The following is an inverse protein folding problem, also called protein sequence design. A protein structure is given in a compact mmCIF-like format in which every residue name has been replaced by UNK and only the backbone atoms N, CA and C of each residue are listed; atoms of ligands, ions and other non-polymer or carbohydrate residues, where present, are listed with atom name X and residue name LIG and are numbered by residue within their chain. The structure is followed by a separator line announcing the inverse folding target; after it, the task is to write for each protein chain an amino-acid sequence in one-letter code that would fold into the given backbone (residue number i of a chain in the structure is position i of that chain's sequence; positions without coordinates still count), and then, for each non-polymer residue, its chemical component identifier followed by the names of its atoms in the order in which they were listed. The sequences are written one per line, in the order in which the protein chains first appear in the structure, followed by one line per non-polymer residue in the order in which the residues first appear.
data_IF_783432781342
#
_entry.id   IF_783432781342
#
_cell.length_a   1.000
_cell.length_b   1.000
_cell.length_c   1.000
_cell.angle_alpha   90.00
_cell.angle_beta   90.00
_cell.angle_gamma   90.00
#
_symmetry.space_group_name_H-M   'P 1'
#
loop_
_entity.id
_entity.type
_entity.pdbx_description
1 polymer ?
#
# COMPACT_ATOMS: atom_id res chain seq x y z
N UNK A 1 18.22 -0.74 26.98
CA UNK A 1 17.02 -1.42 26.12
C UNK A 1 16.19 -0.65 25.34
N UNK A 2 16.20 0.94 25.17
CA UNK A 2 14.82 1.67 25.01
C UNK A 2 14.86 2.28 23.79
N UNK A 3 16.07 1.43 22.54
CA UNK A 3 14.93 1.71 21.48
C UNK A 3 14.42 0.94 20.67
N UNK A 4 13.57 -0.07 21.07
CA UNK A 4 12.73 -1.15 20.16
C UNK A 4 11.46 -0.54 20.89
N UNK A 5 10.81 0.21 21.56
CA UNK A 5 10.10 0.80 22.46
C UNK A 5 9.53 2.12 21.78
N UNK A 6 10.69 2.36 20.33
CA UNK A 6 10.85 3.45 19.87
C UNK A 6 9.74 3.17 18.13
N UNK A 7 9.73 1.53 18.10
CA UNK A 7 9.69 1.44 16.50
C UNK A 7 8.08 0.73 16.77
N UNK A 8 6.93 1.65 15.83
CA UNK A 8 5.70 1.13 15.95
C UNK A 8 5.51 -0.15 15.29
N UNK A 9 5.69 -1.19 16.44
CA UNK A 9 5.55 -2.13 15.67
C UNK A 9 4.47 -2.74 15.89
N UNK A 10 3.18 -2.69 15.11
CA UNK A 10 1.82 -2.69 15.46
C UNK A 10 1.46 -4.28 14.93
N UNK A 11 0.42 -4.98 14.81
CA UNK A 11 -0.11 -5.82 14.65
C UNK A 11 -0.28 -5.83 12.73
N UNK A 12 -0.41 -5.02 12.22
CA UNK A 12 -0.20 -4.80 11.02
C UNK A 12 1.31 -4.90 10.07
N UNK A 13 1.83 -4.14 10.81
CA UNK A 13 3.30 -5.07 10.49
C UNK A 13 4.05 -5.70 10.84
N UNK A 14 3.52 -6.42 11.80
CA UNK A 14 3.90 -7.72 12.19
C UNK A 14 3.16 -8.56 11.06
N UNK A 15 2.03 -8.62 10.93
CA UNK A 15 1.75 -9.32 9.43
C UNK A 15 1.92 -9.38 8.13
N UNK A 16 2.51 -8.19 8.10
CA UNK A 16 3.28 -7.80 6.36
C UNK A 16 4.41 -8.89 6.76
N UNK A 17 5.16 -8.29 7.51
CA UNK A 17 6.68 -9.01 7.81
C UNK A 17 6.37 -10.37 7.76
N UNK A 18 5.15 -11.07 8.59
CA UNK A 18 5.21 -12.36 8.50
C UNK A 18 5.06 -13.01 7.30
N UNK A 19 3.83 -12.31 6.38
CA UNK A 19 3.43 -12.21 5.32
C UNK A 19 4.81 -13.03 3.96
N UNK A 20 5.61 -11.45 4.45
CA UNK A 20 6.64 -11.41 3.77
C UNK A 20 7.70 -12.92 3.50
N UNK A 21 8.14 -13.15 4.81
CA UNK A 21 8.65 -14.18 5.29
C UNK A 21 8.43 -15.17 4.73
N UNK A 22 6.80 -15.46 5.22
CA UNK A 22 6.28 -16.96 4.41
C UNK A 22 6.04 -17.06 2.93
N UNK A 23 5.96 -16.07 2.25
CA UNK A 23 6.01 -16.07 0.67
C UNK A 23 7.76 -16.04 0.25
N UNK A 24 8.41 -15.94 1.00
CA UNK A 24 9.89 -15.72 0.47
C UNK A 24 10.14 -17.28 0.67
N UNK A 25 10.09 -18.34 2.12
CA UNK A 25 10.11 -19.43 2.36
C UNK A 25 9.43 -20.72 1.64
N UNK A 26 8.08 -19.95 1.36
CA UNK A 26 7.37 -21.08 0.29
C UNK A 26 6.39 -20.37 -0.64
N UNK A 27 7.59 -20.13 -1.57
CA UNK A 27 6.94 -19.08 -3.26
C UNK A 27 5.74 -20.52 -3.64
N UNK A 28 4.97 -19.18 -4.17
CA UNK A 28 4.24 -20.12 -5.28
C UNK A 28 4.55 -20.50 -6.61
N UNK A 29 4.33 -21.69 -7.04
CA UNK A 29 4.46 -22.58 -8.06
C UNK A 29 4.03 -23.40 -9.04
N UNK A 30 3.95 -23.12 -10.27
CA UNK A 30 3.30 -23.82 -11.21
C UNK A 30 1.67 -23.10 -11.33
N UNK A 31 0.67 -23.36 -11.29
CA UNK A 31 -0.95 -23.25 -11.14
C UNK A 31 -0.89 -22.20 -10.25
N UNK A 32 -0.75 -22.52 -9.13
CA UNK A 32 -0.78 -21.44 -7.62
C UNK A 32 0.13 -19.93 -8.03
N UNK A 33 0.61 -19.58 -9.31
CA UNK A 33 0.90 -18.72 -9.28
C UNK A 33 -0.10 -18.00 -9.85
N UNK A 34 -0.89 -18.23 -10.75
CA UNK A 34 -1.76 -17.71 -11.57
C UNK A 34 -2.96 -17.38 -10.39
N UNK A 35 -3.60 -18.30 -10.10
CA UNK A 35 -4.06 -18.38 -8.91
C UNK A 35 -3.72 -17.13 -7.45
N UNK A 36 -2.86 -16.95 -7.33
CA UNK A 36 -2.29 -16.07 -6.23
C UNK A 36 -2.61 -14.70 -7.24
N UNK A 37 -1.93 -14.48 -8.31
CA UNK A 37 -1.88 -13.28 -9.02
C UNK A 37 -3.40 -12.82 -9.11
N UNK A 38 -4.58 -13.80 -9.60
CA UNK A 38 -5.90 -13.18 -9.79
C UNK A 38 -6.37 -12.89 -8.43
N UNK A 39 -5.98 -13.54 -7.08
CA UNK A 39 -6.46 -13.42 -5.83
C UNK A 39 -5.90 -12.37 -5.36
N UNK A 40 -4.80 -11.98 -5.95
CA UNK A 40 -4.02 -10.64 -5.29
C UNK A 40 -4.95 -9.35 -5.83
N UNK A 41 -5.16 -9.69 -7.40
CA UNK A 41 -5.79 -8.39 -8.03
C UNK A 41 -7.31 -8.66 -7.47
N UNK A 42 -7.75 -9.29 -7.60
CA UNK A 42 -9.15 -8.81 -6.55
C UNK A 42 -8.96 -8.15 -5.52
N UNK A 43 -8.01 -8.88 -4.53
CA UNK A 43 -7.62 -7.95 -3.27
C UNK A 43 -7.35 -6.67 -3.30
N UNK A 44 -6.71 -6.34 -4.30
CA UNK A 44 -6.02 -5.32 -4.93
C UNK A 44 -7.54 -3.89 -4.87
N UNK A 45 -8.19 -4.39 -6.30
CA UNK A 45 -9.42 -3.83 -6.30
C UNK A 45 -10.80 -3.78 -5.75
N UNK A 46 -10.61 -4.30 -4.71
CA UNK A 46 -11.53 -4.73 -3.75
C UNK A 46 -10.89 -3.82 -2.37
N UNK A 47 -9.67 -3.10 -1.86
CA UNK A 47 -8.84 -2.19 -1.04
C UNK A 47 -9.51 -1.11 -1.48
N UNK A 48 -9.19 -0.60 -3.06
CA UNK A 48 -9.11 0.39 -3.70
C UNK A 48 -10.88 1.02 -3.57
N UNK A 49 -11.72 -0.12 -4.20
CA UNK A 49 -12.82 0.19 -4.07
C UNK A 49 -13.55 0.60 -3.06
N UNK A 50 -13.02 0.18 -1.12
CA UNK A 50 -13.45 0.33 -0.35
C UNK A 50 -12.93 1.84 0.25
N UNK A 51 -11.70 2.08 -0.49
CA UNK A 51 -11.12 3.61 0.04
C UNK A 51 -11.62 4.49 -1.05
N UNK A 52 -11.57 3.88 -1.66
CA UNK A 52 -12.74 5.04 -3.02
C UNK A 52 -14.28 5.13 -2.38
N UNK A 53 -14.55 4.38 -1.93
CA UNK A 53 -16.13 4.17 -1.34
C UNK A 53 -16.41 5.13 0.07
N UNK A 54 -15.21 5.38 0.45
CA UNK A 54 -14.84 6.30 1.78
C UNK A 54 -14.44 7.58 1.89
N UNK A 55 -14.66 7.62 0.32
CA UNK A 55 -13.81 9.23 0.34
C UNK A 55 -14.93 10.23 -0.33
N UNK A 56 -14.96 11.36 0.39
CA UNK A 56 -15.96 12.54 0.39
C UNK A 56 -15.76 13.10 -1.04
N UNK A 57 -16.73 13.37 -1.59
CA UNK A 57 -16.48 14.09 -2.90
C UNK A 57 -15.72 15.37 -2.77
N UNK A 58 -16.89 16.34 -1.78
CA UNK A 58 -16.78 17.65 -1.50
C UNK A 58 -15.17 17.51 -0.79
N UNK A 59 -14.68 16.61 0.19
CA UNK A 59 -13.18 16.88 0.47
C UNK A 59 -12.37 16.59 -0.25
N UNK A 60 -12.07 16.11 -1.32
CA UNK A 60 -11.64 15.81 -2.14
C UNK A 60 -11.23 17.16 -3.48
N UNK A 61 -12.17 17.74 -3.58
CA UNK A 61 -12.36 18.89 -3.99
C UNK A 61 -11.46 20.37 -3.33
N UNK A 62 -11.86 20.09 -2.00
CA UNK A 62 -11.16 20.99 -0.86
C UNK A 62 -10.00 21.04 -1.13
N UNK A 63 -9.36 19.44 -1.03
CA UNK A 63 -7.98 18.84 -1.03
C UNK A 63 -6.71 19.42 -2.64
N UNK A 64 -8.10 19.20 -3.64
CA UNK A 64 -7.13 19.59 -4.76
C UNK A 64 -6.44 21.04 -5.11
N UNK A 65 -7.08 22.19 -4.21
CA UNK A 65 -6.86 23.56 -3.98
C UNK A 65 -5.87 23.79 -3.62
N UNK A 66 -4.93 22.52 -2.92
CA UNK A 66 -3.67 22.93 -2.19
C UNK A 66 -2.54 22.32 -3.47
N UNK A 67 -2.71 22.88 -4.85
CA UNK A 67 -2.02 22.54 -5.97
C UNK A 67 -0.91 22.72 -5.69
N UNK A 68 0.15 23.15 -4.79
CA UNK A 68 1.49 23.20 -4.28
C UNK A 68 2.04 22.26 -4.11
N UNK A 69 1.05 21.91 -2.94
CA UNK A 69 1.49 20.17 -1.91
C UNK A 69 1.37 19.30 -3.18
N UNK A 70 0.21 19.04 -4.28
CA UNK A 70 0.23 17.87 -4.97
C UNK A 70 1.40 18.15 -5.95
N UNK A 71 1.86 19.12 -6.51
CA UNK A 71 2.81 18.96 -7.00
C UNK A 71 4.16 19.12 -6.53
N UNK A 72 4.24 19.38 -5.17
CA UNK A 72 5.88 18.52 -4.74
C UNK A 72 5.74 17.19 -4.62
N UNK A 73 4.34 16.73 -4.41
CA UNK A 73 3.84 15.14 -3.97
C UNK A 73 4.23 14.41 -5.47
N UNK A 74 4.13 14.69 -6.57
CA UNK A 74 3.94 13.81 -8.16
C UNK A 74 5.39 14.07 -8.47
N UNK A 75 5.98 15.41 -7.87
CA UNK A 75 7.67 15.71 -8.38
C UNK A 75 8.23 14.38 -8.07
N UNK A 76 8.02 14.29 -6.82
CA UNK A 76 8.48 12.87 -5.77
C UNK A 76 8.70 11.88 -6.18
N UNK A 77 7.05 11.66 -6.08
CA UNK A 77 6.33 9.94 -6.57
C UNK A 77 6.83 9.77 -7.97
N UNK A 78 6.76 10.96 -9.21
CA UNK A 78 7.10 10.72 -10.53
C UNK A 78 8.13 11.27 -11.05
N UNK A 79 8.94 11.52 -10.44
CA UNK A 79 10.05 11.67 -10.64
C UNK A 79 11.35 11.96 -10.66
N UNK A 80 11.40 12.12 -9.10
CA UNK A 80 12.60 11.81 -8.20
C UNK A 80 13.07 10.10 -7.88
N UNK A 81 11.58 9.85 -7.47
CA UNK A 81 11.94 8.03 -6.84
C UNK A 81 12.09 7.37 -7.84
N UNK A 82 11.56 7.33 -9.76
CA UNK A 82 12.18 6.41 -10.61
C UNK A 82 13.32 7.30 -11.79
N UNK A 83 13.98 8.15 -10.89
CA UNK A 83 15.48 8.92 -11.68
C UNK A 83 16.55 7.82 -10.21
#
# INVERSE_FOLDING_TARGET
MSWLSRLPIDRFLLAIITAAVLASIFPATGVWVDVIDVATTIAIGLLFFLYGARLSPSETLAGLKHWRLHATILSFTYVLFPL
#
